data_IF_845672406616
#
_entry.id   IF_845672406616
#
_cell.length_a   1.000
_cell.length_b   1.000
_cell.length_c   1.000
_cell.angle_alpha   90.00
_cell.angle_beta   90.00
_cell.angle_gamma   90.00
#
_symmetry.space_group_name_H-M   'P 1'
#
loop_
_entity.id
_entity.type
_entity.pdbx_description
1 polymer ?
#
# COMPACT_ATOMS: atom_id res chain seq x y z
N UNK A 1 0.22 21.00 25.33
CA UNK A 1 -0.66 19.99 25.14
C UNK A 1 -1.17 19.31 23.82
N UNK A 2 -0.50 18.49 23.71
CA UNK A 2 -0.69 17.54 22.19
C UNK A 2 -2.00 17.01 21.97
N UNK A 3 -2.55 17.32 21.02
CA UNK A 3 -3.99 17.17 20.69
C UNK A 3 -3.65 15.43 19.98
N UNK A 4 -4.14 14.41 20.59
CA UNK A 4 -4.23 13.28 19.46
C UNK A 4 -4.83 13.24 17.96
N UNK A 5 -3.97 12.45 17.34
CA UNK A 5 -4.42 12.62 15.93
C UNK A 5 -5.85 12.43 15.17
N UNK A 6 -6.60 11.87 16.31
CA UNK A 6 -8.24 11.61 16.06
C UNK A 6 -8.98 13.20 16.31
N UNK A 7 -8.22 13.70 17.37
CA UNK A 7 -8.87 15.09 17.81
C UNK A 7 -8.58 15.72 16.49
N UNK A 8 -7.40 16.07 15.81
CA UNK A 8 -6.91 16.81 14.75
C UNK A 8 -7.67 15.98 13.76
N UNK A 9 -7.92 15.19 13.08
CA UNK A 9 -8.59 13.99 12.18
C UNK A 9 -10.15 14.77 12.20
N UNK A 10 -11.15 15.11 13.38
CA UNK A 10 -11.92 15.60 14.07
C UNK A 10 -11.96 16.92 13.59
N UNK A 11 -11.02 17.75 13.95
CA UNK A 11 -11.12 18.86 13.94
C UNK A 11 -11.21 19.30 12.31
N UNK A 12 -10.23 18.83 11.67
CA UNK A 12 -10.00 18.74 10.13
C UNK A 12 -11.60 18.26 9.28
N UNK A 13 -12.19 17.56 10.18
CA UNK A 13 -13.10 16.95 9.52
C UNK A 13 -14.28 18.22 9.22
N UNK A 14 -14.53 18.54 10.75
CA UNK A 14 -15.69 19.60 10.44
C UNK A 14 -15.34 20.64 9.40
N UNK A 15 -13.90 21.25 9.71
CA UNK A 15 -13.69 22.89 8.99
C UNK A 15 -14.10 21.79 7.44
N UNK A 16 -13.83 20.94 7.09
CA UNK A 16 -13.90 20.84 5.74
C UNK A 16 -15.61 20.45 5.65
N UNK A 17 -16.43 19.83 6.17
CA UNK A 17 -17.65 19.96 6.23
C UNK A 17 -18.39 21.04 6.16
N UNK A 18 -17.78 22.21 7.03
CA UNK A 18 -17.99 23.56 7.02
C UNK A 18 -17.73 24.48 5.82
N UNK A 19 -17.28 23.88 4.91
CA UNK A 19 -16.46 24.39 3.59
C UNK A 19 -15.42 25.56 4.02
N UNK A 20 -14.38 25.26 4.94
CA UNK A 20 -13.58 25.81 4.93
C UNK A 20 -12.56 25.39 4.47
N UNK A 21 -11.58 26.26 3.50
CA UNK A 21 -10.08 25.60 2.67
C UNK A 21 -9.43 25.32 3.71
N UNK A 22 -9.29 24.23 3.85
CA UNK A 22 -8.06 23.48 4.48
C UNK A 22 -6.50 23.67 3.95
N UNK A 23 -5.75 24.41 4.29
CA UNK A 23 -4.43 24.48 4.34
C UNK A 23 -3.65 23.57 5.06
N UNK A 24 -3.05 22.31 4.16
CA UNK A 24 -1.92 21.21 4.51
C UNK A 24 -0.70 21.53 4.23
N UNK A 25 0.36 21.02 5.17
CA UNK A 25 1.48 20.36 4.80
C UNK A 25 1.58 19.35 4.17
N UNK A 26 2.78 19.21 3.55
CA UNK A 26 2.99 17.54 3.04
C UNK A 26 3.11 16.81 4.01
N UNK A 27 3.90 17.40 5.37
CA UNK A 27 3.99 16.42 6.29
C UNK A 27 2.74 15.90 6.72
N UNK A 28 1.49 16.89 6.81
CA UNK A 28 0.25 16.39 7.14
C UNK A 28 0.29 15.66 6.13
N UNK A 29 -0.79 16.39 5.42
CA UNK A 29 -0.99 14.60 4.20
C UNK A 29 -0.74 13.70 4.20
N UNK A 30 1.21 13.41 4.63
CA UNK A 30 1.72 11.88 4.50
C UNK A 30 1.17 11.18 5.64
N UNK A 31 1.15 11.89 6.76
CA UNK A 31 0.87 11.59 7.98
C UNK A 31 -0.79 10.41 8.00
N UNK A 32 -1.34 11.21 7.39
CA UNK A 32 -2.78 10.93 7.39
C UNK A 32 -2.93 9.77 6.30
N UNK A 33 -1.76 9.51 5.19
CA UNK A 33 -1.79 8.53 3.88
C UNK A 33 -1.42 7.17 4.91
N UNK A 34 -2.42 6.33 5.17
CA UNK A 34 -2.44 4.59 5.70
C UNK A 34 -2.52 3.47 5.11
N UNK A 35 -2.27 2.33 5.34
CA UNK A 35 -2.90 1.60 4.82
C UNK A 35 -4.54 0.98 5.32
N UNK A 36 -5.04 0.74 4.02
CA UNK A 36 -6.64 0.47 4.45
C UNK A 36 -6.53 -0.67 5.12
N UNK A 37 -6.24 -2.34 4.63
CA UNK A 37 -5.77 -3.28 5.16
C UNK A 37 -4.66 -3.73 5.77
N UNK A 38 -4.28 -3.53 6.92
CA UNK A 38 -3.15 -3.98 7.83
C UNK A 38 -3.12 -4.48 8.77
N UNK A 39 -2.37 -6.36 8.72
CA UNK A 39 -2.14 -7.41 10.07
C UNK A 39 -2.52 -6.22 11.21
N UNK A 40 -2.92 -7.09 11.87
CA UNK A 40 -2.93 -6.40 13.63
C UNK A 40 -2.00 -7.35 14.18
N UNK A 41 -1.87 -8.50 14.00
CA UNK A 41 -0.77 -9.77 14.98
C UNK A 41 0.47 -9.67 14.12
N UNK A 42 1.15 -9.89 15.21
CA UNK A 42 2.61 -11.01 14.91
C UNK A 42 3.29 -11.70 13.55
N UNK A 43 1.97 -12.77 13.51
CA UNK A 43 2.35 -13.77 12.28
C UNK A 43 1.48 -12.82 10.80
N UNK A 44 0.80 -11.91 10.88
CA UNK A 44 0.41 -11.18 9.97
C UNK A 44 1.27 -10.42 9.29
N UNK A 45 2.28 -9.33 10.13
CA UNK A 45 3.23 -8.56 10.48
C UNK A 45 4.14 -9.54 9.50
N UNK A 46 4.58 -10.98 10.13
CA UNK A 46 5.20 -11.92 9.77
C UNK A 46 5.12 -11.80 7.97
N UNK A 47 4.11 -12.01 7.56
CA UNK A 47 3.48 -12.75 5.91
C UNK A 47 3.63 -10.98 5.28
N UNK A 48 3.69 -9.91 6.00
CA UNK A 48 3.50 -8.65 4.99
C UNK A 48 5.07 -8.37 4.79
N UNK A 49 6.03 -8.94 5.97
CA UNK A 49 6.97 -8.55 5.97
C UNK A 49 8.11 -9.65 4.84
N UNK A 50 7.52 -11.03 4.74
CA UNK A 50 8.02 -11.50 4.12
C UNK A 50 7.90 -11.58 2.34
N UNK A 51 6.31 -11.33 2.37
CA UNK A 51 5.84 -11.13 1.14
C UNK A 51 6.71 -9.67 0.27
N UNK A 52 6.78 -8.37 1.01
CA UNK A 52 7.59 -7.24 0.63
C UNK A 52 8.74 -7.60 0.39
N UNK A 53 9.58 -8.50 1.10
CA UNK A 53 10.94 -8.88 0.80
C UNK A 53 10.64 -9.72 -0.58
N UNK A 54 10.01 -10.94 -1.23
CA UNK A 54 10.19 -11.43 -1.95
C UNK A 54 9.57 -10.66 -3.20
N UNK A 55 8.77 -9.72 -3.21
CA UNK A 55 8.18 -8.96 -4.38
C UNK A 55 9.47 -7.22 -4.40
N UNK A 56 10.34 -7.19 -3.63
CA UNK A 56 11.65 -6.32 -3.42
C UNK A 56 12.47 -6.94 -4.67
N UNK A 57 12.49 -8.45 -3.81
CA UNK A 57 13.36 -9.34 -4.59
C UNK A 57 12.90 -9.79 -5.91
N UNK A 58 11.85 -10.35 -6.43
CA UNK A 58 11.79 -10.80 -7.60
C UNK A 58 10.41 -9.97 -8.42
N UNK A 59 9.68 -9.14 -7.89
CA UNK A 59 8.58 -8.80 -8.27
C UNK A 59 8.62 -8.42 -10.00
N UNK A 60 9.98 -7.65 -10.57
CA UNK A 60 10.51 -7.66 -11.98
C UNK A 60 10.51 -9.37 -12.64
N UNK A 61 10.48 -10.32 -11.95
CA UNK A 61 10.61 -11.11 -12.91
C UNK A 61 9.85 -11.56 -13.50
N UNK A 62 10.22 -11.81 -14.75
CA UNK A 62 8.95 -12.36 -15.70
C UNK A 62 8.31 -14.02 -15.87
N UNK A 63 7.22 -14.07 -15.90
CA UNK A 63 6.38 -15.22 -15.91
C UNK A 63 6.66 -16.07 -16.64
N UNK A 64 6.68 -17.42 -16.58
CA UNK A 64 5.85 -18.32 -15.41
C UNK A 64 6.77 -18.58 -14.47
N UNK A 65 6.30 -17.45 -13.36
CA UNK A 65 6.59 -17.22 -11.79
C UNK A 65 5.92 -17.66 -10.71
N UNK A 66 6.46 -18.37 -9.41
CA UNK A 66 5.68 -19.01 -8.41
C UNK A 66 6.79 -19.02 -7.20
N UNK A 67 6.82 -17.80 -6.56
CA UNK A 67 7.83 -18.25 -4.99
C UNK A 67 7.48 -17.70 -3.90
N UNK A 68 7.46 -18.55 -3.01
CA UNK A 68 7.15 -18.83 -1.57
C UNK A 68 7.62 -17.65 -0.91
N UNK A 69 6.57 -16.74 -0.65
CA UNK A 69 7.25 -15.49 -0.04
C UNK A 69 7.25 -15.51 1.67
N UNK A 70 6.39 -16.38 2.31
CA UNK A 70 6.07 -17.40 3.74
C UNK A 70 5.85 -18.36 3.59
N UNK A 71 6.15 -19.18 4.84
CA UNK A 71 5.60 -20.43 5.25
C UNK A 71 6.09 -20.49 7.28
N UNK A 72 4.95 -20.77 7.68
CA UNK A 72 5.03 -21.17 8.86
C UNK A 72 4.02 -22.40 9.60
N UNK A 73 4.79 -23.35 10.46
CA UNK A 73 4.15 -23.88 11.11
C UNK A 73 3.45 -23.90 12.25
N UNK A 74 2.27 -24.19 12.33
CA UNK A 74 1.69 -24.65 13.59
C UNK A 74 1.27 -25.96 14.74
N UNK A 75 0.90 -25.24 15.57
CA UNK A 75 0.83 -26.75 16.11
C UNK A 75 0.08 -27.78 14.98
N UNK A 76 -1.03 -27.75 14.49
CA UNK A 76 -2.42 -28.68 13.67
C UNK A 76 -2.34 -27.64 12.73
N UNK A 77 -1.78 -26.40 12.32
CA UNK A 77 -2.00 -26.32 10.96
C UNK A 77 -0.49 -25.88 10.05
N UNK A 78 -0.50 -25.59 9.24
CA UNK A 78 0.55 -25.35 8.53
C UNK A 78 -0.03 -23.68 7.49
N UNK A 79 0.46 -22.73 7.61
CA UNK A 79 0.26 -21.48 6.49
C UNK A 79 0.90 -21.70 5.34
N UNK A 80 0.88 -21.27 3.97
CA UNK A 80 2.08 -21.21 3.58
C UNK A 80 1.80 -19.46 2.45
N UNK A 81 2.46 -18.72 1.95
CA UNK A 81 1.96 -17.93 0.97
C UNK A 81 2.85 -17.96 -0.13
N UNK A 82 2.30 -17.49 -1.49
CA UNK A 82 2.83 -17.38 -2.76
C UNK A 82 2.86 -16.64 -3.21
N UNK A 83 3.57 -15.87 -3.75
CA UNK A 83 3.50 -14.75 -4.94
C UNK A 83 3.47 -15.74 -6.34
N UNK A 84 2.80 -15.13 -7.44
CA UNK A 84 2.50 -15.85 -8.89
C UNK A 84 2.03 -14.97 -10.01
N UNK A 85 2.75 -15.41 -11.11
CA UNK A 85 1.96 -14.89 -11.94
C UNK A 85 2.27 -15.57 -13.73
N UNK A 86 1.34 -15.63 -13.94
CA UNK A 86 1.22 -16.78 -15.76
C UNK A 86 1.43 -15.89 -17.00
N UNK A 87 1.61 -14.66 -16.85
CA UNK A 87 1.78 -13.74 -18.06
C UNK A 87 2.83 -12.74 -17.34
N UNK A 88 3.07 -11.58 -18.28
CA UNK A 88 4.10 -10.46 -17.71
C UNK A 88 4.93 -10.58 -17.13
N UNK A 89 5.29 -10.00 -15.69
CA UNK A 89 5.90 -10.19 -14.72
C UNK A 89 5.36 -10.46 -13.13
N UNK A 90 5.79 -10.58 -12.24
CA UNK A 90 5.42 -11.20 -10.93
C UNK A 90 4.34 -9.96 -10.70
N UNK A 91 4.73 -8.91 -10.35
CA UNK A 91 3.58 -7.96 -9.98
C UNK A 91 3.82 -6.88 -10.56
N UNK A 92 4.17 -6.51 -11.78
CA UNK A 92 4.10 -5.26 -12.52
C UNK A 92 5.15 -4.48 -12.84
N UNK A 93 5.38 -3.48 -13.57
CA UNK A 93 6.54 -2.52 -13.42
C UNK A 93 6.53 -1.49 -12.58
N UNK A 94 5.46 -1.19 -11.69
CA UNK A 94 5.42 -0.03 -10.89
C UNK A 94 5.66 -0.47 -9.36
N UNK A 95 5.27 -1.77 -9.40
CA UNK A 95 5.07 -2.45 -7.95
C UNK A 95 5.87 -2.05 -6.75
N UNK A 96 7.61 -1.37 -7.46
CA UNK A 96 8.77 -1.00 -6.69
C UNK A 96 8.71 0.64 -6.27
N UNK A 97 7.18 1.29 -6.82
CA UNK A 97 7.25 2.63 -6.10
C UNK A 97 6.61 2.88 -5.17
N UNK A 98 6.96 4.01 -4.56
CA UNK A 98 6.68 4.49 -3.39
C UNK A 98 5.82 5.94 -3.57
N UNK A 99 5.27 6.10 -2.99
CA UNK A 99 4.11 7.42 -2.50
C UNK A 99 4.83 8.33 -2.15
N UNK A 100 4.93 9.56 -2.53
CA UNK A 100 5.53 10.57 -1.60
C UNK A 100 4.48 11.86 -2.03
N UNK A 101 4.46 12.64 -0.72
CA UNK A 101 3.87 13.75 -0.81
C UNK A 101 4.78 15.28 -0.98
N UNK A 102 4.55 15.94 -1.99
CA UNK A 102 4.91 16.66 -2.66
C UNK A 102 4.35 18.06 -3.42
N UNK A 103 4.50 19.36 -2.56
CA UNK A 103 3.32 20.63 -3.08
C UNK A 103 1.96 19.91 -2.78
N UNK A 104 1.45 19.51 -1.81
CA UNK A 104 0.07 19.26 -2.06
C UNK A 104 -0.19 18.31 -2.30
N UNK A 105 0.44 17.49 -3.54
CA UNK A 105 0.07 16.45 -4.50
C UNK A 105 0.41 15.31 -4.00
N UNK A 106 0.21 13.90 -4.53
CA UNK A 106 0.54 12.32 -4.03
C UNK A 106 1.15 11.96 -5.58
N UNK A 107 2.48 11.44 -5.70
CA UNK A 107 3.15 11.37 -6.68
C UNK A 107 3.17 9.28 -6.34
N UNK A 108 3.04 8.64 -7.38
CA UNK A 108 3.85 7.52 -7.71
C UNK A 108 4.98 7.42 -8.11
N UNK A 109 6.12 7.39 -7.21
CA UNK A 109 7.51 7.60 -7.80
C UNK A 109 8.23 6.36 -7.94
N UNK A 110 8.93 5.79 -9.22
CA UNK A 110 10.23 4.61 -8.81
C UNK A 110 11.24 5.20 -8.26
N UNK A 111 11.83 3.84 -7.80
CA UNK A 111 13.31 4.06 -7.04
C UNK A 111 14.53 4.76 -7.52
N UNK A 112 14.27 4.85 -8.99
CA UNK A 112 15.33 5.13 -9.71
C UNK A 112 15.02 5.92 -11.02
N UNK A 113 15.46 6.37 -11.67
CA UNK A 113 15.20 7.35 -13.13
C UNK A 113 13.84 8.07 -13.04
N UNK A 114 13.04 9.05 -14.39
CA UNK A 114 12.28 9.47 -14.61
C UNK A 114 12.55 11.08 -13.93
N UNK A 115 12.12 12.00 -14.20
CA UNK A 115 11.97 13.10 -13.66
C UNK A 115 11.34 13.22 -12.54
N UNK A 116 12.14 12.29 -11.32
CA UNK A 116 11.59 12.95 -10.36
C UNK A 116 12.78 13.48 -8.87
N UNK A 117 13.46 13.56 -9.63
CA UNK A 117 14.63 14.06 -8.16
C UNK A 117 13.95 14.86 -7.42
N UNK A 118 13.49 16.34 -7.94
CA UNK A 118 12.92 17.22 -6.74
C UNK A 118 12.02 16.26 -5.71
N UNK A 119 11.14 15.71 -6.54
CA UNK A 119 10.49 14.83 -5.28
C UNK A 119 10.99 13.64 -4.54
N UNK A 120 12.04 13.46 -4.84
CA UNK A 120 12.81 12.02 -4.25
C UNK A 120 13.63 12.69 -3.38
N UNK A 121 13.71 14.24 -3.55
CA UNK A 121 14.65 14.76 -2.92
C UNK A 121 14.05 15.83 -1.39
N UNK A 122 13.08 16.37 -2.15
CA UNK A 122 12.46 17.63 -1.15
C UNK A 122 11.01 16.68 -0.54
N UNK A 123 10.35 15.85 -1.28
CA UNK A 123 9.07 15.14 -0.90
C UNK A 123 8.98 14.53 0.34
N UNK A 124 7.68 14.48 0.69
CA UNK A 124 7.47 13.07 2.00
C UNK A 124 7.44 11.65 1.43
N UNK A 125 8.18 10.93 1.86
CA UNK A 125 8.13 9.57 1.78
C UNK A 125 7.11 8.76 2.72
N UNK A 126 6.04 8.22 1.70
CA UNK A 126 4.93 7.61 2.48
C UNK A 126 5.09 6.29 2.77
N UNK A 127 4.26 5.59 1.56
CA UNK A 127 4.09 4.20 1.48
C UNK A 127 4.44 3.63 0.71
N UNK A 128 5.04 2.65 0.70
CA UNK A 128 5.59 1.75 -0.77
C UNK A 128 4.83 0.83 -1.20
N UNK A 129 4.39 0.77 -2.86
CA UNK A 129 2.96 -0.12 -3.42
C UNK A 129 3.70 -1.44 -2.93
N UNK A 130 5.20 -2.43 -2.55
CA UNK A 130 5.17 -3.24 -2.26
C UNK A 130 4.67 -4.03 -0.81
N UNK A 131 5.01 -2.63 -0.35
CA UNK A 131 4.14 -2.72 1.25
C UNK A 131 3.10 -2.73 1.24
N UNK A 132 2.62 -1.66 0.68
CA UNK A 132 0.54 -1.66 0.43
C UNK A 132 -0.22 -3.45 -0.11
N UNK A 133 0.47 -3.93 -1.36
CA UNK A 133 0.33 -5.35 -1.54
C UNK A 133 0.49 -6.08 -0.24
N UNK A 134 1.40 -6.21 0.48
CA UNK A 134 2.05 -7.20 1.74
C UNK A 134 1.22 -6.96 2.38
N UNK A 135 0.92 -5.48 2.85
CA UNK A 135 -0.09 -5.80 3.75
C UNK A 135 -1.59 -5.85 4.05
N UNK A 136 -2.18 -5.75 2.29
CA UNK A 136 -3.43 -6.46 1.99
C UNK A 136 -3.55 -7.99 1.92
N UNK A 137 -2.16 -8.84 1.66
CA UNK A 137 -1.95 -10.28 1.57
C UNK A 137 -2.24 -10.52 3.41
N UNK A 138 -0.93 -10.07 3.69
CA UNK A 138 -1.33 -10.05 5.19
C UNK A 138 -2.93 -10.14 6.49
N UNK A 139 -3.23 -9.13 5.65
CA UNK A 139 -4.92 -8.57 6.65
C UNK A 139 -6.21 -9.67 5.95
N UNK A 140 -5.20 -10.12 4.89
CA UNK A 140 -6.81 -11.41 4.55
C UNK A 140 -5.92 -12.76 4.87
N UNK A 141 -4.47 -12.92 5.08
CA UNK A 141 -4.03 -13.98 5.49
C UNK A 141 -5.02 -14.33 7.66
N UNK A 142 -4.87 -12.94 8.17
CA UNK A 142 -5.58 -13.05 9.60
C UNK A 142 -6.96 -13.35 9.21
N UNK A 143 -7.52 -12.97 8.12
CA UNK A 143 -9.07 -12.89 8.47
C UNK A 143 -9.74 -14.10 7.67
N UNK A 144 -9.11 -14.65 7.08
CA UNK A 144 -9.32 -16.04 6.27
C UNK A 144 -9.60 -17.28 7.28
N UNK A 145 -11.49 -17.27 7.03
CA UNK A 145 -11.46 -18.61 7.68
C UNK A 145 -11.79 -20.08 7.05
N UNK A 146 -10.89 -19.74 5.35
CA UNK A 146 -10.89 -20.90 4.41
C UNK A 146 -9.82 -21.59 4.46
N UNK A 147 -9.15 -22.67 3.63
CA UNK A 147 -8.45 -23.25 3.21
C UNK A 147 -7.58 -22.93 2.31
N UNK A 148 -7.57 -21.77 1.44
CA UNK A 148 -7.63 -21.38 0.24
C UNK A 148 -8.25 -19.73 0.15
N UNK A 149 -7.26 -19.32 -0.19
CA UNK A 149 -7.67 -17.66 -1.01
C UNK A 149 -6.66 -16.99 -1.79
N UNK A 150 -7.42 -16.17 -2.37
CA UNK A 150 -6.06 -15.22 -3.73
C UNK A 150 -6.35 -13.99 -3.23
N UNK A 151 -5.24 -13.04 -3.45
CA UNK A 151 -5.38 -11.54 -2.97
C UNK A 151 -4.59 -11.37 -3.78
N UNK A 152 -5.37 -10.09 -5.21
CA UNK A 152 -4.73 -9.66 -6.03
C UNK A 152 -5.03 -7.95 -5.67
N UNK A 153 -4.07 -7.43 -6.68
CA UNK A 153 -3.87 -6.11 -7.02
C UNK A 153 -3.28 -5.59 -8.47
N UNK A 154 -4.70 -5.00 -9.03
CA UNK A 154 -3.60 -4.62 -10.45
C UNK A 154 -3.90 -3.15 -10.26
N UNK A 155 -3.87 -2.81 -12.06
CA UNK A 155 -3.33 -1.51 -12.28
C UNK A 155 -4.48 -0.81 -10.74
N UNK A 156 -3.71 0.25 -11.00
CA UNK A 156 -4.35 1.35 -9.64
C UNK A 156 -4.08 2.62 -9.98
N UNK A 157 -5.20 3.23 -9.71
CA UNK A 157 -6.19 4.75 -10.23
C UNK A 157 -6.16 5.17 -9.22
N UNK A 158 -6.58 4.89 -8.48
CA UNK A 158 -7.19 5.62 -6.79
C UNK A 158 -6.19 5.29 -6.21
N UNK A 159 -6.50 5.48 -4.72
CA UNK A 159 -5.69 5.03 -3.24
C UNK A 159 -6.70 3.59 -2.79
N UNK A 160 -7.47 3.46 -3.28
CA UNK A 160 -8.30 2.51 -2.83
C UNK A 160 -7.98 1.02 -3.46
N UNK A 161 -7.28 1.30 -5.18
CA UNK A 161 -6.51 0.61 -5.96
C UNK A 161 -5.66 -0.14 -4.60
N UNK A 162 -4.72 0.88 -4.36
CA UNK A 162 -3.62 0.62 -3.58
C UNK A 162 -3.30 0.04 -2.24
N UNK A 163 -4.75 -0.29 -1.77
CA UNK A 163 -5.05 -0.71 -0.36
C UNK A 163 -4.46 0.52 0.54
N UNK A 164 -4.19 1.69 0.18
CA UNK A 164 -3.98 2.95 0.55
C UNK A 164 -5.85 3.82 1.33
N UNK A 165 -5.84 4.44 2.62
CA UNK A 165 -7.02 4.40 3.14
C UNK A 165 -6.56 6.39 3.22
N UNK A 166 -7.55 7.08 2.95
CA UNK A 166 -7.65 8.66 2.42
C UNK A 166 -8.65 8.81 3.42
N UNK A 167 -8.60 10.07 4.60
CA UNK A 167 -9.98 10.36 5.58
C UNK A 167 -10.89 11.35 4.20
N UNK A 168 -11.77 11.72 4.65
CA UNK A 168 -12.62 12.02 4.55
C UNK A 168 -12.36 13.69 4.00
N UNK A 169 -11.77 14.47 4.86
CA UNK A 169 -11.70 15.53 4.52
C UNK A 169 -10.38 15.63 3.53
N UNK A 170 -9.30 14.75 3.55
CA UNK A 170 -8.24 14.62 2.83
C UNK A 170 -8.42 14.29 1.01
N UNK A 171 -9.53 13.36 0.75
CA UNK A 171 -10.39 13.15 -0.16
C UNK A 171 -10.80 14.10 -1.04
N UNK A 172 -11.92 15.73 -0.07
CA UNK A 172 -12.03 16.67 -0.19
C UNK A 172 -11.20 18.01 -0.93
N UNK A 173 -9.67 17.78 0.06
CA UNK A 173 -8.77 18.47 -0.31
C UNK A 173 -8.33 17.98 -1.40
N UNK A 174 -8.21 16.91 -2.05
CA UNK A 174 -7.67 16.48 -3.24
C UNK A 174 -8.65 16.47 -4.72
N UNK A 175 -9.45 16.43 -4.32
CA UNK A 175 -10.84 17.25 -5.47
C UNK A 175 -10.22 18.63 -6.35
N UNK A 176 -9.62 19.07 -5.48
CA UNK A 176 -9.28 20.66 -6.08
C UNK A 176 -7.56 20.29 -6.65
N UNK A 177 -7.29 19.04 -6.37
CA UNK A 177 -5.15 18.93 -6.78
C UNK A 177 -5.30 17.91 -7.60
N UNK A 178 -4.39 18.00 -8.92
CA UNK A 178 -4.19 16.72 -9.66
C UNK A 178 -3.25 15.42 -8.64
N UNK A 179 -3.51 14.44 -8.52
CA UNK A 179 -3.10 13.05 -8.35
C UNK A 179 -2.16 12.80 -9.33
N UNK A 180 -1.09 11.81 -9.19
CA UNK A 180 -0.06 11.71 -9.86
C UNK A 180 0.44 9.99 -9.34
N UNK A 181 -0.83 9.47 -9.03
CA UNK A 181 -0.70 7.46 -8.48
C UNK A 181 -0.77 7.14 -9.52
N UNK A 182 -1.12 6.89 -10.82
CA UNK A 182 -1.53 6.10 -11.64
C UNK A 182 -0.18 4.90 -11.87
N UNK A 183 -0.41 3.83 -11.14
CA UNK A 183 0.96 2.40 -11.23
C UNK A 183 0.14 1.66 -12.12
N UNK A 184 0.71 1.01 -13.15
CA UNK A 184 0.94 -0.60 -13.67
C UNK A 184 1.19 -1.39 -12.42
N UNK A 185 0.71 -1.81 -11.39
CA UNK A 185 0.40 -2.87 -10.33
C UNK A 185 0.13 -4.33 -11.17
N UNK A 186 0.36 -5.57 -11.13
CA UNK A 186 -0.40 -6.44 -11.46
C UNK A 186 0.43 -7.56 -10.21
N UNK A 187 0.12 -7.80 -9.00
CA UNK A 187 0.19 -9.01 -8.34
C UNK A 187 -1.02 -9.08 -7.83
N UNK A 188 -0.08 -11.19 -7.62
CA UNK A 188 -1.44 -11.71 -7.06
C UNK A 188 -0.60 -12.78 -5.99
N UNK A 189 -1.08 -12.86 -5.40
CA UNK A 189 -0.98 -14.17 -3.81
C UNK A 189 -1.81 -14.93 -3.53
N UNK A 190 -1.16 -16.54 -3.53
CA UNK A 190 -1.99 -17.63 -2.75
C UNK A 190 -1.81 -17.54 -1.71
N UNK A 191 -2.80 -17.70 -0.69
CA UNK A 191 -2.45 -18.07 0.30
C UNK A 191 -3.39 -19.47 0.66
N UNK A 192 -2.42 -20.56 1.46
CA UNK A 192 -3.05 -21.79 1.73
C UNK A 192 -3.00 -21.95 3.25
N UNK A 193 -3.96 -22.59 3.72
CA UNK A 193 -3.72 -23.40 5.31
C UNK A 193 -4.11 -24.31 5.01
N UNK A 194 -3.37 -25.40 5.60
CA UNK A 194 -3.31 -27.10 5.44
C UNK A 194 -3.21 -27.58 6.79
#
# INVERSE_FOLDING_TARGET
>A
MEWSKAQITDLLQKASDANVELTLTDEQIAEFLTFDRSPSSDIGMNVMNGTSRAILQYGHKNAPYRIKAFEKQFTENRMEVYLFANDGTLCGKDVLNVLYVFDGAVYSVPPSGGDFDAIREKGIKTLALADAFSSLVAANAEAMNAEYSVVEMGAAKTFDDMNVRVPQFLKKYFEKKQLFIESNVSCRAEIKLF
#
